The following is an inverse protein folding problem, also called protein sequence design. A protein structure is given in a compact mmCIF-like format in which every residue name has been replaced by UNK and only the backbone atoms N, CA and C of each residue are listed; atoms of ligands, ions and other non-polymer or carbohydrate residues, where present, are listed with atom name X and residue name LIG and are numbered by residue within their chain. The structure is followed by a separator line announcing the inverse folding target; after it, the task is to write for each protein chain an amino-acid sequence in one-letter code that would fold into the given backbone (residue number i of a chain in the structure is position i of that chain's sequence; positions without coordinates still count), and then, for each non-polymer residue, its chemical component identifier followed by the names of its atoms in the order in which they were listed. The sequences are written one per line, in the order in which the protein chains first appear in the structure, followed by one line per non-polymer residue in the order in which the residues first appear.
data_IF_010851093276
#
_entry.id   IF_010851093276
#
_cell.length_a   1.000
_cell.length_b   1.000
_cell.length_c   1.000
_cell.angle_alpha   90.00
_cell.angle_beta   90.00
_cell.angle_gamma   90.00
#
_symmetry.space_group_name_H-M   'P 1'
#
loop_
_entity.id
_entity.type
_entity.pdbx_description
1 polymer ?
#
# COMPACT_ATOMS: atom_id res chain seq x y z
N UNK A 1 -3.90 3.21 26.33
CA UNK A 1 -4.02 4.09 25.01
C UNK A 1 -3.16 2.84 24.21
N UNK A 2 -1.86 2.44 24.55
CA UNK A 2 -1.02 1.67 24.00
C UNK A 2 -1.72 0.03 23.64
N UNK A 3 -2.33 -0.51 24.03
CA UNK A 3 -3.53 -1.56 24.24
C UNK A 3 -4.49 -1.40 22.48
N UNK A 4 -5.00 -0.26 22.68
CA UNK A 4 -5.92 0.08 21.21
C UNK A 4 -5.21 0.57 19.91
N UNK A 5 -3.99 0.62 20.48
CA UNK A 5 -2.76 1.30 19.38
C UNK A 5 -2.59 -0.13 18.51
N UNK A 6 -2.49 -1.44 19.12
CA UNK A 6 -2.09 -2.72 19.12
C UNK A 6 -3.26 -3.86 18.00
N UNK A 7 -4.39 -2.87 18.66
CA UNK A 7 -6.32 -3.90 18.40
C UNK A 7 -6.50 -3.49 17.23
N UNK A 8 -6.33 -1.70 16.91
CA UNK A 8 -6.96 -1.97 15.57
C UNK A 8 -6.18 -2.22 14.39
N UNK A 9 -4.85 -2.15 14.34
CA UNK A 9 -3.75 -3.38 13.36
C UNK A 9 -4.25 -4.44 13.54
N UNK A 10 -4.60 -5.55 14.54
CA UNK A 10 -4.92 -6.79 14.94
C UNK A 10 -6.13 -6.96 13.91
N UNK A 11 -6.98 -6.11 14.10
CA UNK A 11 -8.35 -6.50 13.57
C UNK A 11 -8.32 -5.77 12.11
N UNK A 12 -7.58 -5.13 11.59
CA UNK A 12 -7.25 -4.88 9.94
C UNK A 12 -6.56 -5.88 9.52
N UNK A 13 -5.61 -6.33 9.91
CA UNK A 13 -4.78 -7.42 9.35
C UNK A 13 -5.68 -8.64 9.38
N UNK A 14 -6.59 -8.82 10.57
CA UNK A 14 -8.12 -9.99 10.29
C UNK A 14 -8.74 -9.62 8.20
N UNK A 15 -8.86 -8.57 8.90
CA UNK A 15 -9.88 -8.61 7.59
C UNK A 15 -9.28 -8.72 6.31
N UNK A 16 -7.70 -7.82 6.00
CA UNK A 16 -7.36 -8.09 5.46
C UNK A 16 -6.94 -9.24 4.39
N UNK A 17 -6.59 -10.44 5.58
CA UNK A 17 -6.42 -11.52 5.93
C UNK A 17 -7.94 -12.73 4.94
N UNK A 18 -8.51 -12.30 5.54
CA UNK A 18 -9.92 -12.87 4.93
C UNK A 18 -9.70 -12.90 3.63
N UNK A 19 -9.89 -11.27 3.52
CA UNK A 19 -10.00 -11.01 2.15
C UNK A 19 -9.63 -11.16 1.07
N UNK A 20 -7.88 -12.04 0.99
CA UNK A 20 -6.88 -11.97 0.46
C UNK A 20 -6.89 -13.86 0.27
N UNK A 21 -7.56 -14.69 1.06
CA UNK A 21 -8.04 -15.64 0.87
C UNK A 21 -9.21 -16.06 -0.22
N UNK A 22 -10.50 -14.84 -0.08
CA UNK A 22 -11.92 -15.27 -0.56
C UNK A 22 -11.48 -14.72 -1.69
N UNK A 23 -10.56 -13.82 -2.12
CA UNK A 23 -9.63 -13.33 -3.64
C UNK A 23 -8.78 -14.38 -4.30
N UNK A 24 -8.18 -14.82 -3.82
CA UNK A 24 -6.88 -15.58 -4.00
C UNK A 24 -6.14 -14.89 -5.39
N UNK A 25 -6.55 -15.49 -6.34
CA UNK A 25 -5.76 -14.83 -7.62
C UNK A 25 -6.46 -13.54 -8.02
N UNK A 26 -6.97 -13.14 -7.42
CA UNK A 26 -7.86 -11.89 -7.96
C UNK A 26 -7.94 -11.04 -6.64
N UNK A 27 -7.07 -10.98 -6.09
CA UNK A 27 -6.59 -10.29 -4.76
C UNK A 27 -5.41 -9.44 -5.61
N UNK A 28 -5.44 -8.06 -5.86
CA UNK A 28 -5.15 -6.60 -5.88
C UNK A 28 -4.53 -6.58 -4.50
N UNK A 29 -2.89 -6.04 -4.73
CA UNK A 29 -2.03 -5.54 -3.91
C UNK A 29 -2.72 -4.29 -3.40
N UNK A 30 -2.66 -3.68 -2.09
CA UNK A 30 -3.04 -2.71 -1.74
C UNK A 30 -1.71 -1.42 -1.21
N UNK A 31 -0.81 -2.04 -1.72
CA UNK A 31 0.46 -1.60 -1.94
C UNK A 31 1.49 -2.37 -3.11
N UNK A 32 2.92 -2.14 -2.54
CA UNK A 32 3.68 -2.63 -3.61
C UNK A 32 3.56 -4.14 -3.51
N UNK A 33 3.31 -4.69 -4.60
CA UNK A 33 3.36 -6.52 -4.52
C UNK A 33 4.53 -7.05 -4.02
N UNK A 34 4.62 -8.00 -4.00
CA UNK A 34 5.62 -8.63 -2.71
C UNK A 34 6.69 -8.89 -4.05
N UNK A 35 7.80 -8.56 -4.18
CA UNK A 35 9.08 -8.89 -4.52
C UNK A 35 9.42 -7.58 -5.44
N UNK A 36 8.46 -6.93 -5.94
CA UNK A 36 8.60 -5.63 -6.44
C UNK A 36 8.84 -3.92 -6.20
N UNK A 37 9.45 -4.12 -4.68
CA UNK A 37 10.37 -2.80 -3.98
C UNK A 37 11.34 -2.43 -5.18
N UNK A 38 12.05 -3.28 -5.46
CA UNK A 38 13.43 -2.37 -5.64
C UNK A 38 13.02 -2.13 -6.95
N UNK A 39 12.49 -2.59 -8.05
CA UNK A 39 11.54 -1.76 -9.12
C UNK A 39 10.72 -0.50 -9.02
N UNK A 40 10.20 0.02 -8.36
CA UNK A 40 9.44 0.58 -7.53
C UNK A 40 10.45 1.52 -7.14
N UNK A 41 11.17 1.29 -6.41
CA UNK A 41 11.93 2.08 -5.90
C UNK A 41 13.20 2.96 -6.91
N UNK A 42 13.41 2.01 -7.97
CA UNK A 42 14.32 2.61 -8.47
C UNK A 42 13.64 3.62 -9.65
N UNK A 43 12.60 3.62 -10.04
CA UNK A 43 11.51 4.55 -10.37
C UNK A 43 11.13 5.65 -9.65
N UNK A 44 11.34 5.57 -8.43
CA UNK A 44 10.29 6.62 -7.55
C UNK A 44 11.66 7.53 -7.23
N UNK A 45 13.19 6.80 -7.16
CA UNK A 45 13.99 7.90 -6.97
C UNK A 45 14.93 7.91 -8.26
N UNK A 46 14.43 7.81 -9.68
CA UNK A 46 15.21 8.55 -10.72
C UNK A 46 14.35 9.51 -11.05
N UNK A 47 13.30 9.96 -9.94
CA UNK A 47 12.45 11.33 -9.92
C UNK A 47 13.24 12.52 -9.25
N UNK A 48 13.22 13.60 -9.79
CA UNK A 48 13.96 14.79 -8.91
C UNK A 48 13.23 15.35 -7.80
N UNK A 49 14.10 15.14 -6.13
CA UNK A 49 13.66 15.49 -5.12
C UNK A 49 12.50 17.25 -5.38
N UNK A 50 11.62 16.92 -5.01
CA UNK A 50 10.60 18.10 -4.98
C UNK A 50 9.11 17.55 -4.02
N UNK A 51 8.98 19.22 -4.05
CA UNK A 51 8.02 19.08 -2.64
C UNK A 51 6.64 19.22 -3.44
N UNK A 52 5.64 17.66 -2.93
CA UNK A 52 4.60 17.81 -3.21
C UNK A 52 3.68 17.02 -2.00
N UNK A 53 2.60 16.98 -1.94
CA UNK A 53 1.71 16.72 -1.75
C UNK A 53 1.25 14.87 -1.94
N UNK A 54 1.38 13.96 -0.97
CA UNK A 54 1.75 12.45 -1.65
C UNK A 54 0.71 12.23 -2.01
N UNK A 55 -0.77 13.06 -2.23
CA UNK A 55 -1.96 12.63 -2.58
C UNK A 55 -2.29 12.76 -3.96
N UNK A 56 -1.22 13.68 -4.64
CA UNK A 56 -1.61 14.25 -6.18
C UNK A 56 -1.08 13.16 -7.08
N UNK A 57 -0.11 12.32 -6.57
CA UNK A 57 -0.18 10.68 -6.86
C UNK A 57 -1.27 10.12 -7.46
N UNK A 58 -1.98 10.15 -6.57
CA UNK A 58 -2.99 9.21 -6.46
C UNK A 58 -4.26 9.84 -7.35
N UNK A 59 -4.35 11.53 -7.47
CA UNK A 59 -5.60 12.22 -8.10
C UNK A 59 -5.02 12.58 -9.31
N UNK A 60 -4.13 12.26 -10.08
CA UNK A 60 -3.65 12.86 -11.09
C UNK A 60 -3.39 11.23 -12.18
N UNK A 61 -3.27 10.30 -11.57
CA UNK A 61 -3.63 8.81 -11.87
C UNK A 61 -4.74 7.95 -12.59
N UNK A 62 -6.19 9.21 -12.77
CA UNK A 62 -7.43 9.62 -12.65
C UNK A 62 -8.22 9.96 -13.96
N UNK A 63 -7.35 10.92 -14.46
CA UNK A 63 -7.31 11.42 -15.82
C UNK A 63 -6.61 10.81 -17.03
#
# INVERSE_FOLDING_TARGET
INRQLAHYPYHVGQIVFIGKMVLNENWHSLSIPKGNSKAYNEEKFSKPQHREHFTEEIWNDKE
#
